data_IF_565912653940
#
_entry.id   IF_565912653940
#
_cell.length_a   1.000
_cell.length_b   1.000
_cell.length_c   1.000
_cell.angle_alpha   90.00
_cell.angle_beta   90.00
_cell.angle_gamma   90.00
#
_symmetry.space_group_name_H-M   'P 1'
#
loop_
_entity.id
_entity.type
_entity.pdbx_description
1 polymer ?
#
# COMPACT_ATOMS: atom_id res chain seq x y z
N UNK A 1 14.77 -0.79 0.90
CA UNK A 1 14.30 0.23 1.62
C UNK A 1 12.70 0.03 2.34
N UNK A 2 11.96 -0.59 1.44
CA UNK A 2 10.58 -0.35 1.83
C UNK A 2 10.56 -1.81 3.55
N UNK A 3 11.84 -3.01 3.13
CA UNK A 3 12.03 -3.96 3.94
C UNK A 3 12.87 -3.25 5.41
N UNK A 4 14.29 -2.93 5.23
CA UNK A 4 14.75 -2.19 5.77
C UNK A 4 14.17 -0.87 6.77
N UNK A 5 13.43 -0.43 6.00
CA UNK A 5 12.35 0.88 7.10
C UNK A 5 11.31 0.31 7.91
N UNK A 6 10.62 -1.29 7.71
CA UNK A 6 9.83 -2.12 8.14
C UNK A 6 10.63 -2.51 9.67
N UNK A 7 11.78 -3.03 9.16
CA UNK A 7 12.71 -3.48 9.95
C UNK A 7 13.23 -3.03 11.70
N UNK A 8 13.40 -1.29 10.63
CA UNK A 8 14.40 -0.35 11.41
C UNK A 8 13.02 0.36 13.21
N UNK A 9 11.69 0.11 11.97
CA UNK A 9 10.83 0.89 12.80
C UNK A 9 10.00 -0.23 13.83
N UNK A 10 10.76 -1.93 14.09
CA UNK A 10 9.65 -2.59 14.15
C UNK A 10 8.41 -2.94 14.01
N UNK A 11 7.85 -3.02 12.67
CA UNK A 11 6.55 -3.02 11.81
C UNK A 11 6.67 -4.90 11.25
N UNK A 12 5.90 -5.49 11.58
CA UNK A 12 6.35 -6.89 10.87
C UNK A 12 5.58 -6.71 9.13
N UNK A 13 6.43 -7.12 8.35
CA UNK A 13 5.55 -7.17 7.09
C UNK A 13 5.23 -9.12 7.41
N UNK A 14 3.53 -8.62 6.93
CA UNK A 14 3.17 -9.75 7.20
C UNK A 14 2.90 -10.93 6.17
N UNK A 15 3.39 -12.40 6.32
CA UNK A 15 3.75 -13.21 5.46
C UNK A 15 1.95 -13.19 4.46
N UNK A 16 2.42 -13.41 2.91
CA UNK A 16 1.09 -14.01 2.21
C UNK A 16 0.60 -15.20 2.53
N UNK A 17 -0.84 -15.25 2.76
CA UNK A 17 -1.53 -16.58 2.92
C UNK A 17 -1.36 -17.36 1.18
N UNK A 18 -0.95 -18.62 1.37
CA UNK A 18 -0.69 -19.28 -0.03
C UNK A 18 -2.10 -19.02 -0.51
N UNK A 19 -3.46 -19.05 -0.38
CA UNK A 19 -5.17 -18.91 -0.94
C UNK A 19 -4.36 -17.35 -1.81
N UNK A 20 -3.98 -16.36 -0.95
CA UNK A 20 -3.51 -14.82 -1.45
C UNK A 20 -2.69 -15.04 -2.47
N UNK A 21 -1.44 -15.55 -2.27
CA UNK A 21 0.00 -15.87 -3.70
C UNK A 21 -1.01 -16.26 -4.90
N UNK A 22 -1.39 -17.48 -4.80
CA UNK A 22 -2.48 -18.15 -6.03
C UNK A 22 -3.16 -16.93 -6.76
N UNK A 23 -3.92 -15.94 -6.12
CA UNK A 23 -4.46 -15.08 -6.48
C UNK A 23 -3.98 -13.83 -7.07
N UNK A 24 -2.81 -13.67 -6.19
CA UNK A 24 -1.85 -12.70 -6.84
C UNK A 24 -0.65 -13.36 -8.34
N UNK A 25 -0.78 -14.54 -8.16
CA UNK A 25 -0.28 -15.33 -9.40
C UNK A 25 -0.62 -15.16 -10.79
N UNK A 26 -1.99 -14.80 -10.48
CA UNK A 26 -1.97 -14.62 -11.95
C UNK A 26 -2.46 -12.96 -12.27
N UNK A 27 -1.98 -12.17 -11.34
CA UNK A 27 -2.04 -10.74 -11.67
C UNK A 27 -0.28 -10.63 -11.95
N UNK A 28 0.66 -10.96 -11.20
CA UNK A 28 1.91 -10.56 -10.76
C UNK A 28 2.79 -11.17 -12.11
N UNK A 29 3.75 -10.59 -12.59
CA UNK A 29 4.66 -11.36 -13.59
C UNK A 29 4.94 -12.71 -13.01
N UNK A 30 5.58 -13.38 -13.69
CA UNK A 30 6.06 -15.01 -12.91
C UNK A 30 7.04 -14.59 -11.75
N UNK A 31 8.07 -13.64 -12.59
CA UNK A 31 9.35 -13.46 -11.60
C UNK A 31 9.15 -12.49 -10.11
N UNK A 32 8.20 -12.61 -9.58
CA UNK A 32 7.62 -11.54 -8.45
C UNK A 32 7.67 -12.52 -7.54
N UNK A 33 8.19 -11.65 -6.52
CA UNK A 33 8.87 -12.64 -5.01
C UNK A 33 7.83 -13.39 -4.45
N UNK A 34 6.60 -13.30 -4.63
CA UNK A 34 5.71 -13.83 -3.61
C UNK A 34 5.68 -13.86 -2.19
N UNK A 35 6.51 -12.19 -1.99
CA UNK A 35 6.49 -12.32 -0.68
C UNK A 35 6.04 -10.42 -0.26
N UNK A 36 5.85 -10.01 0.88
CA UNK A 36 5.73 -9.08 1.18
C UNK A 36 7.03 -8.53 1.06
N UNK A 37 7.31 -6.78 0.51
CA UNK A 37 5.90 -6.56 0.04
C UNK A 37 5.86 -6.66 -1.69
N UNK A 38 4.62 -6.62 -2.15
CA UNK A 38 4.27 -7.33 -3.23
C UNK A 38 4.89 -6.06 -4.29
N UNK A 39 5.89 -6.83 -5.08
CA UNK A 39 6.23 -5.66 -6.49
C UNK A 39 5.47 -5.71 -7.59
N UNK A 40 5.11 -4.93 -7.89
CA UNK A 40 3.73 -4.71 -8.58
C UNK A 40 4.38 -3.64 -9.88
N UNK A 41 5.79 -3.84 -10.39
CA UNK A 41 6.40 -3.90 -11.63
C UNK A 41 5.88 -4.68 -13.00
N UNK A 42 6.02 -3.61 -14.27
CA UNK A 42 5.69 -3.90 -15.54
C UNK A 42 4.83 -2.95 -16.05
N UNK A 43 4.32 -3.44 -17.36
CA UNK A 43 3.28 -2.94 -18.30
C UNK A 43 1.64 -2.50 -17.86
N UNK A 44 1.46 -3.12 -16.54
CA UNK A 44 0.07 -2.97 -16.52
C UNK A 44 -0.28 -1.38 -15.64
N UNK A 45 -0.01 -0.56 -15.86
CA UNK A 45 -0.64 0.92 -14.88
C UNK A 45 -1.34 0.68 -14.13
N UNK A 46 -2.16 1.63 -14.07
CA UNK A 46 -2.90 1.45 -13.10
C UNK A 46 -4.07 0.74 -12.60
N UNK A 47 -4.19 -0.39 -13.67
CA UNK A 47 -5.19 -1.40 -13.59
C UNK A 47 -4.60 -3.05 -13.09
N UNK A 48 -3.24 -2.64 -12.91
CA UNK A 48 -2.48 -3.81 -12.64
C UNK A 48 -2.41 -3.47 -10.82
N UNK A 49 -2.72 -2.30 -10.12
CA UNK A 49 -3.09 -2.19 -8.95
C UNK A 49 -4.32 -2.67 -8.58
N UNK A 50 -5.01 -1.70 -9.46
CA UNK A 50 -6.93 -2.14 -9.14
C UNK A 50 -6.83 -4.10 -8.46
N UNK A 51 -6.10 -4.30 -9.82
CA UNK A 51 -6.52 -5.90 -9.35
C UNK A 51 -5.96 -6.56 -8.10
N UNK A 52 -4.48 -6.06 -8.03
CA UNK A 52 -4.15 -6.53 -6.83
C UNK A 52 -4.56 -6.05 -5.69
N UNK A 53 -5.33 -4.41 -5.39
CA UNK A 53 -6.18 -3.69 -4.29
C UNK A 53 -7.54 -5.20 -3.80
N UNK A 54 -7.76 -5.77 -5.10
CA UNK A 54 -9.29 -6.58 -4.66
C UNK A 54 -8.90 -7.76 -4.30
N UNK A 55 -7.63 -8.00 -4.66
CA UNK A 55 -7.08 -9.19 -3.90
C UNK A 55 -6.76 -8.78 -2.23
N UNK A 56 -6.49 -7.91 -1.87
CA UNK A 56 -5.99 -7.27 -0.55
C UNK A 56 -6.82 -6.73 -0.18
N UNK A 57 -8.36 -6.31 -0.88
CA UNK A 57 -9.67 -6.17 -0.12
C UNK A 57 -9.98 -8.02 0.70
N UNK A 58 -10.33 -8.95 -0.50
CA UNK A 58 -10.92 -10.05 -0.14
C UNK A 58 -9.98 -10.87 0.87
N UNK A 59 -8.64 -10.22 1.48
CA UNK A 59 -7.84 -10.92 2.38
C UNK A 59 -7.54 -10.10 3.28
N UNK A 60 -8.64 -8.82 3.75
CA UNK A 60 -8.27 -7.65 4.66
C UNK A 60 -7.90 -8.03 5.86
N UNK A 61 -8.52 -8.97 6.21
CA UNK A 61 -7.91 -9.55 7.92
C UNK A 61 -6.56 -10.28 8.27
N UNK A 62 -5.72 -9.81 6.90
CA UNK A 62 -4.48 -10.88 7.15
C UNK A 62 -3.34 -10.07 7.02
N UNK A 63 -3.95 -7.92 7.05
CA UNK A 63 -3.08 -7.32 7.43
C UNK A 63 -3.76 -6.00 8.27
N UNK A 64 -2.93 -5.02 8.71
CA UNK A 64 -3.16 -4.25 9.26
C UNK A 64 -3.15 -2.55 8.51
N UNK A 65 -2.34 -2.42 7.88
CA UNK A 65 -1.94 -1.07 7.48
C UNK A 65 -1.21 -1.62 6.01
N UNK A 66 -1.67 -1.38 4.85
CA UNK A 66 -1.44 -1.01 3.33
C UNK A 66 -0.20 0.53 3.27
N UNK A 67 0.78 0.16 2.72
CA UNK A 67 1.57 1.08 2.15
C UNK A 67 1.61 0.97 0.71
N UNK A 68 0.91 1.85 -0.17
CA UNK A 68 1.01 1.84 -1.35
C UNK A 68 2.51 2.82 -2.06
N UNK A 69 3.45 2.01 -2.18
CA UNK A 69 4.52 3.24 -2.97
C UNK A 69 4.66 3.23 -4.13
N UNK A 70 5.01 4.38 -5.04
CA UNK A 70 4.82 4.48 -6.37
C UNK A 70 5.48 5.79 -6.69
N UNK A 71 6.71 5.38 -8.02
CA UNK A 71 7.31 6.22 -8.49
C UNK A 71 7.18 6.61 -9.97
N UNK A 72 7.27 7.72 -10.62
CA UNK A 72 6.94 8.21 -11.96
C UNK A 72 7.22 7.06 -13.11
N UNK A 73 6.38 6.77 -13.95
CA UNK A 73 6.73 5.79 -14.59
C UNK A 73 6.06 6.33 -16.38
N UNK A 74 6.41 5.72 -17.42
CA UNK A 74 5.58 5.93 -18.92
C UNK A 74 4.14 5.77 -18.46
N UNK A 75 3.92 4.57 -18.08
CA UNK A 75 2.54 3.83 -17.91
C UNK A 75 1.43 4.37 -16.78
N UNK A 76 2.32 4.55 -15.84
CA UNK A 76 1.20 4.76 -14.53
C UNK A 76 0.97 6.10 -14.80
N UNK A 77 -0.45 6.68 -14.86
CA UNK A 77 -0.76 7.66 -15.01
C UNK A 77 -1.66 8.18 -12.96
N UNK A 78 -0.78 8.84 -12.68
CA UNK A 78 -0.88 9.31 -11.47
C UNK A 78 -1.96 9.49 -10.54
N UNK A 79 -2.95 10.23 -11.54
CA UNK A 79 -4.71 10.41 -11.10
C UNK A 79 -5.04 8.94 -11.24
N UNK A 80 -5.13 8.19 -11.88
CA UNK A 80 -5.43 6.95 -12.00
C UNK A 80 -4.81 6.25 -10.66
N UNK A 81 -3.85 5.84 -10.78
CA UNK A 81 -3.15 5.19 -9.27
C UNK A 81 -4.13 5.89 -8.31
N UNK A 82 -3.81 6.98 -7.86
CA UNK A 82 -4.74 7.86 -6.75
C UNK A 82 -6.16 7.31 -6.84
N UNK A 83 -6.94 7.54 -7.45
CA UNK A 83 -8.68 6.94 -7.97
C UNK A 83 -8.26 5.34 -7.28
N UNK A 84 -7.19 5.12 -7.66
CA UNK A 84 -7.33 3.28 -7.38
C UNK A 84 -7.46 2.92 -6.08
N UNK A 85 -6.15 3.87 -5.73
CA UNK A 85 -6.08 3.86 -3.97
C UNK A 85 -7.13 4.49 -3.29
N UNK A 86 -7.91 5.12 -3.65
CA UNK A 86 -9.06 5.99 -2.97
C UNK A 86 -10.17 4.93 -2.47
N UNK A 87 -10.48 4.42 -4.19
CA UNK A 87 -11.19 2.74 -4.27
C UNK A 87 -10.92 2.36 -3.14
N UNK A 88 -9.41 1.25 -3.19
CA UNK A 88 -9.30 0.63 -2.19
C UNK A 88 -9.67 0.83 -0.29
N UNK A 89 -9.08 2.26 -0.45
CA UNK A 89 -10.19 2.96 1.04
C UNK A 89 -11.09 2.63 1.58
N UNK A 90 -11.77 2.67 0.15
CA UNK A 90 -13.27 2.67 0.69
C UNK A 90 -14.11 1.38 0.71
N UNK A 91 -13.57 0.59 0.66
CA UNK A 91 -13.45 -1.03 0.13
C UNK A 91 -13.14 -1.77 1.27
N UNK A 92 -12.01 -1.71 2.22
CA UNK A 92 -11.75 -1.90 2.76
C UNK A 92 -12.02 -1.01 4.67
N UNK A 93 -11.99 -2.32 5.50
CA UNK A 93 -11.70 -1.18 6.98
C UNK A 93 -10.63 -1.12 7.49
N UNK A 94 -9.61 -1.52 7.02
CA UNK A 94 -7.93 -1.06 7.16
C UNK A 94 -7.75 0.01 6.91
N UNK A 95 -6.06 0.33 7.61
CA UNK A 95 -5.84 1.44 7.24
C UNK A 95 -4.87 1.77 5.62
N UNK A 96 -5.18 2.72 4.83
CA UNK A 96 -4.64 2.48 3.41
C UNK A 96 -3.50 4.10 3.67
N UNK A 97 -2.09 3.76 3.13
CA UNK A 97 -1.67 5.11 2.57
C UNK A 97 -0.85 4.97 2.05
N UNK A 98 -0.51 6.52 1.31
CA UNK A 98 0.18 6.36 -0.14
C UNK A 98 1.33 7.03 0.31
N UNK A 99 2.38 6.51 -0.64
CA UNK A 99 3.53 6.84 -0.88
C UNK A 99 4.02 7.08 -2.29
N UNK A 100 3.36 8.35 -2.68
CA UNK A 100 3.41 8.88 -4.22
C UNK A 100 5.04 9.80 -4.43
N UNK A 101 6.13 9.05 -4.67
CA UNK A 101 7.15 9.44 -4.96
C UNK A 101 7.65 10.05 -6.41
N UNK A 102 8.36 11.43 -6.22
CA UNK A 102 8.63 12.18 -7.96
C UNK A 102 8.38 13.52 -7.85
N UNK A 103 7.46 13.81 -7.24
CA UNK A 103 7.72 15.60 -6.93
C UNK A 103 6.22 15.93 -8.06
N UNK A 104 6.86 16.62 -9.26
CA UNK A 104 5.85 16.99 -10.04
C UNK A 104 4.94 16.14 -10.85
N UNK A 105 5.68 14.49 -11.40
CA UNK A 105 5.30 13.45 -11.70
C UNK A 105 4.00 12.77 -10.93
N UNK A 106 3.92 13.45 -9.58
CA UNK A 106 2.83 12.46 -8.61
C UNK A 106 1.80 13.88 -8.32
N UNK A 107 2.05 14.68 -8.64
CA UNK A 107 1.33 16.16 -7.60
C UNK A 107 0.12 15.91 -7.84
N UNK A 108 -0.53 15.56 -9.40
CA UNK A 108 -1.97 15.16 -9.49
C UNK A 108 -2.61 14.30 -9.07
N UNK A 109 -1.85 13.08 -8.49
CA UNK A 109 -2.57 11.88 -7.67
C UNK A 109 -2.56 12.39 -6.27
N UNK A 110 -1.47 12.93 -5.57
CA UNK A 110 -1.16 13.60 -4.38
C UNK A 110 -2.56 14.17 -4.15
N UNK A 111 -2.75 14.97 -4.76
CA UNK A 111 -3.74 16.23 -4.74
C UNK A 111 -5.79 15.64 -4.94
N UNK A 112 -5.45 13.94 -5.54
CA UNK A 112 -6.86 12.70 -5.36
C UNK A 112 -6.86 12.29 -3.71
N UNK A 113 -5.96 12.08 -3.93
CA UNK A 113 -5.28 11.15 -2.05
C UNK A 113 -6.05 12.23 -1.21
N UNK A 114 -5.47 13.34 -1.08
CA UNK A 114 -5.39 15.18 0.14
C UNK A 114 -6.79 15.08 -0.16
N UNK A 115 -7.60 15.13 -0.98
CA UNK A 115 -9.31 15.54 -1.32
C UNK A 115 -10.22 14.34 -0.78
N UNK A 116 -9.50 13.10 -0.66
CA UNK A 116 -10.36 11.99 0.35
C UNK A 116 -9.95 11.44 1.09
N UNK A 117 -9.17 12.69 1.73
CA UNK A 117 -8.15 12.52 3.06
C UNK A 117 -7.64 11.19 3.43
N UNK A 118 -6.72 10.56 2.11
CA UNK A 118 -5.92 9.61 2.28
C UNK A 118 -4.66 10.24 2.46
N UNK A 119 -3.66 10.11 3.69
CA UNK A 119 -2.51 10.46 3.91
C UNK A 119 -1.42 9.84 3.24
N UNK A 120 -0.68 10.73 2.67
CA UNK A 120 0.51 10.48 1.22
C UNK A 120 1.66 11.39 1.60
N UNK A 121 2.88 10.56 1.81
CA UNK A 121 4.11 10.55 1.97
C UNK A 121 5.41 10.61 0.99
N UNK A 122 6.02 11.55 1.02
CA UNK A 122 6.80 12.00 -0.16
C UNK A 122 8.20 11.28 0.10
N UNK A 123 8.04 10.37 0.87
CA UNK A 123 9.36 9.63 1.59
C UNK A 123 9.35 8.22 2.06
N UNK A 124 9.96 7.20 1.50
CA UNK A 124 9.82 6.08 2.24
C UNK A 124 9.77 5.57 3.76
N UNK A 125 10.46 6.33 4.52
CA UNK A 125 11.16 6.82 5.81
C UNK A 125 10.02 7.39 6.46
N UNK A 126 9.47 8.21 5.87
CA UNK A 126 8.71 9.21 6.69
C UNK A 126 6.74 8.78 6.99
N UNK A 127 6.78 7.49 5.83
CA UNK A 127 5.42 6.75 5.50
C UNK A 127 5.88 5.16 7.14
N UNK A 128 6.76 4.84 6.87
CA UNK A 128 6.66 3.73 7.56
C UNK A 128 6.89 4.16 9.25
N UNK A 129 7.45 5.70 9.53
CA UNK A 129 7.54 5.73 10.94
C UNK A 129 5.71 6.50 11.22
N UNK A 130 5.21 6.62 10.48
CA UNK A 130 3.67 7.01 10.52
C UNK A 130 3.11 5.98 10.72
N UNK A 131 3.28 4.79 9.87
CA UNK A 131 2.84 3.46 10.26
C UNK A 131 3.53 3.04 11.70
N UNK A 132 4.55 2.81 12.11
CA UNK A 132 4.71 2.59 13.56
C UNK A 132 3.91 3.20 14.48
N UNK A 133 3.74 4.82 14.02
CA UNK A 133 2.68 5.19 15.03
C UNK A 133 1.30 5.05 15.46
N UNK A 134 1.09 4.69 14.70
CA UNK A 134 -0.48 4.27 14.08
C UNK A 134 -0.63 3.10 14.88
N UNK A 135 0.58 2.14 14.58
CA UNK A 135 0.29 0.66 14.92
C UNK A 135 0.38 0.47 16.87
N UNK A 136 1.63 1.54 17.06
CA UNK A 136 1.67 1.94 18.36
C UNK A 136 0.51 2.09 19.01
N UNK A 137 -0.41 3.26 18.95
CA UNK A 137 -1.35 3.65 19.31
C UNK A 137 -2.40 2.95 19.32
N UNK A 138 -2.65 1.91 18.23
CA UNK A 138 -3.52 0.91 18.32
C UNK A 138 -3.41 0.20 19.54
N UNK A 139 -2.25 -0.39 19.72
CA UNK A 139 -1.94 -1.44 21.15
C UNK A 139 -2.09 -0.79 22.48
N UNK A 140 -2.15 0.69 22.30
CA UNK A 140 -2.43 1.56 23.87
C UNK A 140 -3.80 1.44 23.88
N UNK A 141 -4.77 0.65 23.01
CA UNK A 141 -6.26 1.55 22.75
C UNK A 141 -7.01 0.02 23.36
N UNK A 142 -6.02 -0.70 22.34
CA UNK A 142 -7.00 -2.42 22.95
C UNK A 142 -6.22 -2.30 23.96
N UNK A 143 -5.39 -2.33 24.96
CA UNK A 143 -4.83 -2.30 26.44
C UNK A 143 -5.39 -1.44 27.28
N UNK A 144 -6.47 -0.56 27.29
CA UNK A 144 -6.97 0.27 27.65
C UNK A 144 -8.47 -0.24 27.84
N UNK A 145 -9.11 -1.42 26.78
CA UNK A 145 -10.28 -1.55 26.48
C UNK A 145 -10.33 -2.82 27.50
N UNK A 146 -9.30 -3.73 27.95
CA UNK A 146 -9.82 -4.67 28.62
C UNK A 146 -9.39 -4.63 29.91
#
# INVERSE_FOLDING_TARGET
MASDYAEWYGITLCPLPEKMTAELDAILPPMWSRENPLDIIGDGGAERYARVFDVMIRFQDDWDIAVVIAVPSAILDPIQLAQEIVRFSQHTHKMVIGCLLGGDGMRAGERVLQKAHIPNYHEIEGAFRAVARALSNQRSLDKRSR
#
